data_IF_333718284356
#
_entry.id   IF_333718284356
#
_cell.length_a   1.000
_cell.length_b   1.000
_cell.length_c   1.000
_cell.angle_alpha   90.00
_cell.angle_beta   90.00
_cell.angle_gamma   90.00
#
_symmetry.space_group_name_H-M   'P 1'
#
loop_
_entity.id
_entity.type
_entity.pdbx_description
1 polymer ?
#
# COMPACT_ATOMS: atom_id res chain seq x y z
N UNK A 1 4.04 5.69 -8.42
CA UNK A 1 4.51 4.56 -8.09
C UNK A 1 6.24 4.46 -8.28
N UNK A 2 7.03 3.79 -7.42
CA UNK A 2 8.37 3.85 -6.89
C UNK A 2 8.73 2.35 -7.06
N UNK A 3 9.37 2.37 -7.88
CA UNK A 3 10.07 0.36 -8.15
C UNK A 3 11.17 0.03 -7.12
N UNK A 4 10.86 -0.46 -5.67
CA UNK A 4 12.09 -0.53 -4.78
C UNK A 4 13.17 -1.70 -5.19
N UNK A 5 12.70 -2.97 -5.76
CA UNK A 5 13.54 -4.18 -6.11
C UNK A 5 12.07 -4.92 -7.58
N UNK A 6 13.14 -5.77 -8.18
CA UNK A 6 11.98 -6.22 -9.05
C UNK A 6 10.76 -6.60 -8.51
N UNK A 7 9.89 -6.68 -9.00
CA UNK A 7 8.45 -6.95 -8.56
C UNK A 7 7.80 -6.38 -7.17
N UNK A 8 8.65 -5.40 -6.49
CA UNK A 8 8.29 -4.49 -5.31
C UNK A 8 8.36 -2.57 -5.31
N UNK A 9 6.82 -2.53 -5.09
CA UNK A 9 6.81 -1.03 -5.61
C UNK A 9 6.04 -0.57 -4.44
N UNK A 10 6.81 0.97 -4.02
CA UNK A 10 5.90 1.61 -3.53
C UNK A 10 4.58 2.62 -4.11
N UNK A 11 3.79 2.65 -3.47
CA UNK A 11 2.60 3.58 -4.05
C UNK A 11 1.99 4.06 -2.71
N UNK A 12 1.70 5.96 -3.35
CA UNK A 12 1.30 6.88 -2.20
C UNK A 12 0.67 7.33 -2.99
N UNK A 13 -0.81 8.25 -2.06
CA UNK A 13 -1.79 8.63 -2.32
C UNK A 13 -2.47 9.51 -1.32
N UNK A 14 -2.98 10.87 -1.96
CA UNK A 14 -3.98 11.21 -0.79
C UNK A 14 -5.62 11.35 -1.25
N UNK A 15 -6.03 11.16 -0.27
CA UNK A 15 -7.91 10.71 -0.49
C UNK A 15 -8.66 11.67 -0.39
N UNK A 16 -9.41 12.17 -0.97
CA UNK A 16 -10.12 13.14 -0.90
C UNK A 16 -10.88 13.79 0.42
N UNK A 17 -10.66 12.92 1.27
CA UNK A 17 -11.22 13.08 2.61
C UNK A 17 -10.04 13.37 3.86
N UNK A 18 -8.92 13.22 2.87
CA UNK A 18 -7.41 13.78 3.38
C UNK A 18 -6.84 12.62 4.32
N UNK A 19 -7.06 11.49 3.62
CA UNK A 19 -6.26 10.40 4.19
C UNK A 19 -5.08 10.05 3.22
N UNK A 20 -3.91 9.74 4.04
CA UNK A 20 -2.95 9.78 2.85
C UNK A 20 -2.33 7.98 3.30
N UNK A 21 -2.04 7.55 1.87
CA UNK A 21 -2.46 6.32 2.08
C UNK A 21 -0.93 6.03 1.14
N UNK A 22 0.00 5.24 2.28
CA UNK A 22 1.32 4.76 1.79
C UNK A 22 1.24 3.01 1.45
N UNK A 23 1.58 2.38 0.37
CA UNK A 23 1.81 0.89 0.18
C UNK A 23 2.68 0.30 -0.45
N UNK A 24 3.24 -0.56 0.22
CA UNK A 24 4.38 -1.45 -0.22
C UNK A 24 3.84 -2.57 -0.95
N UNK A 25 4.08 -2.96 -2.30
CA UNK A 25 3.19 -4.01 -3.20
C UNK A 25 3.99 -4.98 -3.53
N UNK A 26 4.65 -6.45 -3.11
CA UNK A 26 5.08 -7.13 -3.08
C UNK A 26 4.80 -8.63 -3.71
N UNK A 27 4.75 -8.35 -5.25
CA UNK A 27 4.77 -9.44 -6.11
C UNK A 27 5.67 -10.95 -6.05
N UNK A 28 6.52 -10.99 -5.44
CA UNK A 28 7.55 -11.69 -5.24
C UNK A 28 6.57 -12.77 -4.01
N UNK A 29 6.32 -12.01 -3.03
CA UNK A 29 5.53 -13.20 -1.89
C UNK A 29 4.03 -12.92 -2.04
N UNK A 30 3.43 -12.09 -3.02
CA UNK A 30 1.85 -11.43 -2.84
C UNK A 30 1.47 -11.04 -1.40
N UNK A 31 2.45 -10.32 -1.45
CA UNK A 31 2.02 -9.36 -0.07
C UNK A 31 1.54 -7.86 -0.24
N UNK A 32 1.22 -7.07 0.74
CA UNK A 32 0.68 -6.13 0.85
C UNK A 32 0.82 -5.04 2.10
N UNK A 33 1.98 -4.61 2.11
CA UNK A 33 1.69 -3.75 3.88
C UNK A 33 1.22 -1.99 3.49
N UNK A 34 0.45 -1.92 3.94
CA UNK A 34 -0.08 -0.68 3.91
C UNK A 34 -0.09 0.58 4.95
N UNK A 35 -0.15 1.58 4.92
CA UNK A 35 0.13 2.52 6.35
C UNK A 35 -0.99 4.06 6.00
N UNK A 36 -2.33 3.77 6.62
CA UNK A 36 -2.83 5.13 6.06
C UNK A 36 -2.45 6.26 7.02
N UNK A 37 -2.51 7.44 6.87
CA UNK A 37 -2.46 8.51 7.93
C UNK A 37 -3.90 9.10 7.52
N UNK A 38 -4.53 9.42 8.79
CA UNK A 38 -5.99 9.86 8.56
C UNK A 38 -5.89 10.97 9.14
N UNK A 39 -7.32 11.93 8.45
CA UNK A 39 -7.02 13.34 9.17
C UNK A 39 -6.76 14.44 10.06
N UNK A 40 -7.21 13.05 11.46
CA UNK A 40 -6.94 13.42 12.90
C UNK A 40 -5.28 13.22 13.09
N UNK A 41 -4.36 12.62 12.37
CA UNK A 41 -2.94 12.46 12.52
C UNK A 41 -2.74 11.20 12.89
N UNK A 42 -3.81 10.32 12.81
CA UNK A 42 -3.55 8.36 13.12
C UNK A 42 -3.06 7.92 12.64
N UNK A 43 -2.19 6.93 12.40
CA UNK A 43 -1.89 6.15 11.94
C UNK A 43 -2.35 4.51 12.26
N UNK A 44 -2.39 4.20 10.98
CA UNK A 44 -3.37 2.70 11.04
C UNK A 44 -2.50 1.58 9.94
N UNK A 45 -1.84 1.21 10.62
CA UNK A 45 -0.95 -0.74 9.48
C UNK A 45 -1.75 -1.54 9.41
N UNK A 46 -2.04 -2.20 7.71
CA UNK A 46 -2.56 -3.04 7.47
C UNK A 46 -1.71 -4.06 6.68
N UNK A 47 -1.58 -5.26 7.12
CA UNK A 47 -0.78 -6.19 6.39
C UNK A 47 -1.59 -7.24 5.98
N UNK A 48 -1.63 -7.78 4.32
CA UNK A 48 -2.62 -8.32 3.28
C UNK A 48 -2.13 -9.40 2.59
N UNK A 49 -2.91 -10.22 1.58
CA UNK A 49 -2.38 -10.47 0.69
C UNK A 49 -2.88 -9.86 -0.64
N UNK A 50 -1.38 -10.29 -1.72
CA UNK A 50 -2.47 -9.52 -3.25
C UNK A 50 -2.78 -11.48 -3.50
N UNK A 51 -3.89 -10.80 -4.56
CA UNK A 51 -4.19 -12.37 -5.17
C UNK A 51 -4.41 -12.01 -6.77
N UNK A 52 -3.82 -13.25 -7.02
CA UNK A 52 -3.54 -13.01 -8.77
C UNK A 52 -5.02 -13.30 -9.43
N UNK A 53 -6.23 -13.15 -8.84
CA UNK A 53 -7.43 -13.25 -9.14
C UNK A 53 -7.91 -12.98 -10.59
N UNK A 54 -8.32 -13.28 -11.48
CA UNK A 54 -9.04 -12.90 -12.96
C UNK A 54 -8.04 -13.40 -13.96
N UNK A 55 -7.12 -13.99 -13.41
CA UNK A 55 -6.17 -14.65 -14.36
C UNK A 55 -7.08 -15.77 -15.48
#
# INVERSE_FOLDING_TARGET
MILIRPEVYLVSWKEKNGNVITQVQDFQKLAVHSNWVLPGGELISVTGSISAVGE
#
